data_IF_777309191358
#
_entry.id   IF_777309191358
#
_cell.length_a   1.000
_cell.length_b   1.000
_cell.length_c   1.000
_cell.angle_alpha   90.00
_cell.angle_beta   90.00
_cell.angle_gamma   90.00
#
_symmetry.space_group_name_H-M   'P 1'
#
loop_
_entity.id
_entity.type
_entity.pdbx_description
1 polymer ?
#
# COMPACT_ATOMS: atom_id res chain seq x y z
N UNK A 1 4.44 38.15 17.30
CA UNK A 1 5.18 36.59 16.64
C UNK A 1 4.19 35.77 16.44
N UNK A 2 3.59 35.43 15.27
CA UNK A 2 2.46 34.26 15.77
C UNK A 2 3.42 33.05 14.88
N UNK A 3 3.77 31.89 15.91
CA UNK A 3 4.34 30.46 15.89
C UNK A 3 2.95 29.96 14.72
N UNK A 4 3.76 30.08 13.11
CA UNK A 4 3.03 28.80 12.15
C UNK A 4 3.28 27.00 13.01
N UNK A 5 1.90 26.28 12.75
CA UNK A 5 1.80 25.17 13.40
C UNK A 5 2.88 24.54 12.26
N UNK A 6 3.29 23.47 12.45
CA UNK A 6 3.77 22.59 12.10
C UNK A 6 3.03 22.30 10.33
N UNK A 7 1.74 22.00 10.41
CA UNK A 7 0.84 21.72 9.39
C UNK A 7 0.82 23.19 8.15
N UNK A 8 1.20 24.45 9.11
CA UNK A 8 1.73 25.39 8.05
C UNK A 8 3.11 25.50 7.19
N UNK A 9 3.72 24.96 8.23
CA UNK A 9 5.10 24.54 7.99
C UNK A 9 5.67 24.18 6.54
N UNK A 10 4.67 22.61 6.98
CA UNK A 10 4.79 21.54 5.76
C UNK A 10 3.95 21.85 4.79
N UNK A 11 2.86 22.46 4.44
CA UNK A 11 2.60 23.44 3.40
C UNK A 11 2.95 24.71 2.76
N UNK A 12 3.62 25.51 3.52
CA UNK A 12 4.31 26.55 2.75
C UNK A 12 6.04 26.09 2.29
N UNK A 13 6.65 24.89 3.09
CA UNK A 13 7.54 23.85 2.37
C UNK A 13 7.49 23.63 1.13
N UNK A 14 5.93 22.85 0.89
CA UNK A 14 6.03 22.12 -0.41
C UNK A 14 4.55 23.39 -1.65
N UNK A 15 5.05 24.10 -1.28
CA UNK A 15 4.29 25.05 -2.30
C UNK A 15 2.48 24.98 -2.49
N UNK A 16 2.75 24.62 -1.16
CA UNK A 16 0.41 24.60 -1.50
C UNK A 16 0.23 25.69 -0.67
N UNK A 17 0.29 26.90 -1.36
CA UNK A 17 -0.34 28.39 -1.57
C UNK A 17 -1.98 28.09 -1.91
N UNK A 18 -2.76 29.13 -0.87
CA UNK A 18 -4.09 28.81 -1.42
C UNK A 18 -4.55 29.81 -2.34
N UNK A 19 -4.76 29.03 -3.85
CA UNK A 19 -5.79 29.54 -5.03
C UNK A 19 -5.39 28.70 -5.84
N UNK A 20 -5.94 27.66 -5.90
CA UNK A 20 -6.81 26.89 -7.48
C UNK A 20 -7.23 25.49 -6.86
N UNK A 21 -8.41 25.03 -7.61
CA UNK A 21 -9.15 23.85 -7.07
C UNK A 21 -8.20 23.07 -7.98
N UNK A 22 -6.68 22.90 -8.00
CA UNK A 22 -6.09 21.98 -8.34
C UNK A 22 -6.41 21.04 -7.29
N UNK A 23 -7.33 19.51 -7.93
CA UNK A 23 -6.74 18.63 -8.12
C UNK A 23 -5.48 18.06 -7.73
N UNK A 24 -5.59 17.93 -5.89
CA UNK A 24 -3.48 17.85 -5.61
C UNK A 24 -3.45 16.09 -5.92
N UNK A 25 -3.34 15.86 -7.26
CA UNK A 25 -2.53 14.67 -7.70
C UNK A 25 -1.44 14.05 -6.87
N UNK A 26 -2.28 13.43 -5.82
CA UNK A 26 -0.89 12.84 -4.96
C UNK A 26 -0.30 12.04 -6.03
N UNK A 27 1.24 12.30 -5.94
CA UNK A 27 2.34 11.22 -6.32
C UNK A 27 2.20 9.70 -5.77
N UNK A 28 2.18 8.98 -6.14
CA UNK A 28 1.88 7.91 -5.71
C UNK A 28 3.60 6.89 -5.27
N UNK A 29 4.33 7.60 -6.06
CA UNK A 29 5.91 7.22 -5.76
C UNK A 29 5.95 7.75 -4.13
N UNK A 30 5.50 8.40 -3.40
CA UNK A 30 5.51 9.23 -2.14
C UNK A 30 4.16 8.09 -1.35
N UNK A 31 3.58 7.60 -2.04
CA UNK A 31 2.38 6.94 -1.32
C UNK A 31 2.94 6.02 0.06
N UNK A 32 4.07 5.53 -0.21
CA UNK A 32 4.96 4.62 1.37
C UNK A 32 5.10 5.42 2.10
N UNK A 33 5.94 6.44 2.16
CA UNK A 33 6.39 7.61 2.79
C UNK A 33 5.58 8.33 3.55
N UNK A 34 4.02 8.73 2.88
CA UNK A 34 3.39 9.86 3.50
C UNK A 34 2.24 8.97 4.40
N UNK A 35 1.86 7.17 4.14
CA UNK A 35 1.24 6.33 4.67
C UNK A 35 2.08 5.99 6.06
N UNK A 36 3.26 5.68 6.15
CA UNK A 36 4.20 5.57 6.81
C UNK A 36 4.48 6.42 8.50
N UNK A 37 4.48 8.14 7.94
CA UNK A 37 4.20 9.23 8.64
C UNK A 37 3.16 9.22 9.59
N UNK A 38 1.84 9.09 8.67
CA UNK A 38 0.54 9.27 9.19
C UNK A 38 0.21 7.84 10.46
N UNK A 39 1.14 6.55 10.03
CA UNK A 39 0.61 5.52 10.56
C UNK A 39 1.57 5.81 12.43
N UNK A 40 2.82 6.73 12.35
CA UNK A 40 3.51 7.21 13.55
C UNK A 40 2.73 8.29 14.19
N UNK A 41 2.15 9.22 13.60
CA UNK A 41 0.96 10.31 13.67
C UNK A 41 0.01 9.52 14.57
N UNK A 42 -0.65 8.43 14.33
CA UNK A 42 -1.71 7.69 14.86
C UNK A 42 -1.37 7.14 15.31
N UNK A 43 -0.22 6.31 16.25
CA UNK A 43 0.83 5.42 17.53
C UNK A 43 -0.21 3.70 16.49
N UNK A 44 -0.36 4.00 14.86
CA UNK A 44 -0.89 2.52 14.54
C UNK A 44 0.51 2.06 14.08
N UNK A 45 1.40 2.36 14.25
CA UNK A 45 3.25 1.87 13.57
C UNK A 45 3.16 0.82 14.46
N UNK A 46 2.67 1.01 15.52
CA UNK A 46 2.45 0.00 16.72
C UNK A 46 2.32 -1.63 16.42
N UNK A 47 1.25 -1.22 16.01
CA UNK A 47 -0.13 -2.69 15.37
C UNK A 47 0.22 -3.48 14.79
N UNK A 48 0.75 -2.39 13.44
CA UNK A 48 0.77 -2.35 12.07
C UNK A 48 1.71 -2.45 11.04
N UNK A 49 2.27 -3.21 10.07
CA UNK A 49 3.33 -3.24 9.36
C UNK A 49 2.71 -2.81 8.34
N UNK A 50 2.78 -1.52 7.55
CA UNK A 50 2.65 -1.02 5.49
C UNK A 50 3.54 -1.89 5.03
N UNK A 51 3.35 -2.71 3.97
CA UNK A 51 3.72 -3.16 2.92
C UNK A 51 3.45 -3.19 1.11
N UNK A 52 4.05 -1.99 0.97
CA UNK A 52 2.96 -1.25 -0.06
C UNK A 52 4.24 -1.77 -0.74
N UNK A 53 3.83 -2.04 -2.14
CA UNK A 53 3.82 -2.68 -3.25
C UNK A 53 3.76 -2.13 -4.39
N UNK A 54 4.37 -1.82 -5.32
CA UNK A 54 4.45 -1.09 -6.99
C UNK A 54 4.15 -1.91 -8.01
N UNK A 55 3.26 -2.35 -8.55
CA UNK A 55 2.70 -3.14 -9.38
C UNK A 55 2.99 -2.58 -10.97
N UNK A 56 3.57 -1.45 -10.62
CA UNK A 56 4.03 -1.16 -11.82
C UNK A 56 5.05 -1.61 -12.88
N UNK A 57 6.14 -2.25 -12.12
CA UNK A 57 7.19 -3.07 -12.33
C UNK A 57 6.73 -4.52 -12.85
N UNK A 58 5.86 -4.99 -12.61
CA UNK A 58 5.33 -6.22 -12.38
C UNK A 58 5.40 -7.15 -14.13
N UNK A 59 6.23 -7.94 -14.22
CA UNK A 59 6.69 -8.40 -15.73
C UNK A 59 5.97 -9.52 -16.17
N UNK A 60 5.09 -10.23 -14.82
CA UNK A 60 4.33 -11.00 -15.27
C UNK A 60 2.80 -10.44 -14.25
N UNK A 61 1.84 -9.93 -15.11
CA UNK A 61 0.51 -9.17 -14.16
C UNK A 61 -0.25 -10.17 -14.10
N UNK A 62 -0.07 -11.37 -14.62
CA UNK A 62 -1.24 -12.44 -13.92
C UNK A 62 -0.89 -13.55 -13.09
N UNK A 63 0.23 -13.71 -12.41
CA UNK A 63 1.52 -14.22 -12.02
C UNK A 63 2.53 -13.41 -11.58
N UNK A 64 2.50 -12.36 -10.92
CA UNK A 64 3.67 -11.50 -10.25
C UNK A 64 4.49 -11.58 -8.74
N UNK A 65 4.41 -12.94 -8.74
CA UNK A 65 4.27 -13.39 -7.61
C UNK A 65 5.94 -13.30 -7.01
N UNK A 66 7.13 -13.56 -8.10
CA UNK A 66 8.16 -13.14 -7.91
C UNK A 66 8.72 -11.55 -7.98
N UNK A 67 7.97 -11.20 -8.43
CA UNK A 67 7.72 -9.59 -8.38
C UNK A 67 7.68 -9.37 -6.58
N UNK A 68 6.29 -8.94 -5.90
CA UNK A 68 6.15 -9.09 -4.97
C UNK A 68 6.77 -9.55 -4.19
N UNK A 69 7.46 -11.08 -3.89
CA UNK A 69 8.77 -11.48 -3.27
C UNK A 69 9.54 -10.83 -2.86
N UNK A 70 10.11 -10.48 -4.05
CA UNK A 70 11.27 -9.25 -4.71
C UNK A 70 11.09 -8.21 -3.86
N UNK A 71 10.27 -7.46 -3.75
CA UNK A 71 10.08 -5.96 -2.75
C UNK A 71 9.31 -6.85 -2.04
N UNK A 72 8.96 -7.53 -1.00
CA UNK A 72 8.80 -7.65 0.20
C UNK A 72 10.28 -7.89 0.68
N UNK A 73 11.05 -8.99 0.34
CA UNK A 73 12.92 -9.07 0.31
C UNK A 73 13.14 -7.98 0.45
N UNK A 74 13.51 -7.02 -0.32
CA UNK A 74 14.63 -5.89 -1.01
C UNK A 74 14.04 -4.33 -0.58
N UNK A 75 12.21 -4.31 -0.49
CA UNK A 75 11.76 -3.28 0.14
C UNK A 75 11.83 -2.80 1.67
N UNK A 76 10.67 -4.21 2.00
CA UNK A 76 10.53 -4.18 3.42
C UNK A 76 11.60 -5.05 4.46
N UNK A 77 12.56 -5.72 3.63
CA UNK A 77 13.92 -6.81 4.67
C UNK A 77 13.13 -7.97 5.08
N UNK A 78 11.66 -8.18 4.98
CA UNK A 78 11.13 -9.81 5.28
C UNK A 78 12.05 -10.69 4.93
N UNK A 79 12.20 -11.92 5.36
CA UNK A 79 13.27 -12.99 5.63
C UNK A 79 13.17 -13.61 3.47
N UNK A 80 14.12 -14.07 3.34
CA UNK A 80 14.65 -14.78 2.64
C UNK A 80 13.93 -16.16 2.59
N UNK A 81 12.85 -16.88 1.67
CA UNK A 81 12.67 -18.33 1.55
C UNK A 81 13.49 -19.13 0.92
N UNK A 82 13.62 -20.17 2.27
CA UNK A 82 14.67 -21.26 2.37
C UNK A 82 14.25 -22.00 0.86
N UNK A 83 13.11 -21.96 0.52
CA UNK A 83 13.01 -23.43 -0.55
C UNK A 83 12.90 -22.16 -1.94
N UNK A 84 13.60 -20.90 -2.05
CA UNK A 84 14.28 -20.10 -3.17
C UNK A 84 12.85 -19.16 -3.32
N UNK A 85 13.02 -18.17 -4.59
CA UNK A 85 11.98 -17.35 -5.28
C UNK A 85 10.59 -17.86 -5.12
N UNK A 86 9.81 -17.65 -5.07
CA UNK A 86 7.98 -18.05 -5.24
C UNK A 86 7.77 -17.85 -7.19
N UNK A 87 7.57 -18.83 -7.57
CA UNK A 87 7.33 -18.55 -9.54
C UNK A 87 6.19 -18.96 -9.12
N UNK A 88 4.86 -18.92 -7.83
CA UNK A 88 3.20 -19.08 -8.11
C UNK A 88 2.79 -18.15 -7.02
N UNK A 89 1.13 -17.67 -7.44
CA UNK A 89 0.78 -16.87 -5.91
C UNK A 89 0.80 -17.74 -5.37
N UNK A 90 0.45 -19.08 -5.00
CA UNK A 90 -0.07 -20.21 -3.90
C UNK A 90 1.70 -20.61 -3.52
N UNK A 91 2.56 -20.53 -3.97
CA UNK A 91 4.30 -20.24 -3.23
C UNK A 91 4.64 -19.26 -2.48
N UNK A 92 3.86 -18.05 -3.12
CA UNK A 92 3.44 -16.72 -2.34
C UNK A 92 2.92 -16.54 -1.18
N UNK A 93 1.93 -17.29 -1.36
CA UNK A 93 0.82 -17.43 0.37
C UNK A 93 1.78 -18.20 0.69
N UNK A 94 2.15 -19.86 0.60
CA UNK A 94 3.16 -20.20 1.40
C UNK A 94 4.23 -19.70 1.94
N UNK A 95 4.88 -18.81 1.70
CA UNK A 95 6.14 -17.93 2.61
C UNK A 95 5.26 -17.06 2.68
N UNK A 96 4.32 -16.30 2.78
CA UNK A 96 3.34 -15.24 3.78
C UNK A 96 3.36 -15.64 4.81
N UNK A 97 2.54 -17.19 4.60
CA UNK A 97 2.26 -17.90 6.09
C UNK A 97 2.91 -18.31 7.09
N UNK A 98 4.52 -18.53 6.59
CA UNK A 98 5.49 -19.30 6.95
C UNK A 98 5.98 -18.19 7.91
N UNK A 99 5.92 -16.49 7.47
CA UNK A 99 6.69 -15.43 8.26
C UNK A 99 5.56 -15.13 9.49
N UNK A 100 6.58 -15.02 10.62
CA UNK A 100 6.75 -14.45 11.78
C UNK A 100 6.84 -13.23 12.05
N UNK A 101 4.93 -12.48 12.07
CA UNK A 101 5.50 -11.52 11.92
C UNK A 101 4.73 -10.49 13.41
N UNK A 102 5.64 -9.79 13.91
CA UNK A 102 5.44 -9.18 15.24
C UNK A 102 4.35 -8.12 15.21
N UNK A 103 4.22 -7.54 13.75
CA UNK A 103 2.65 -6.99 14.14
C UNK A 103 1.93 -7.03 12.24
N UNK A 104 0.80 -6.80 12.72
CA UNK A 104 -0.35 -7.02 11.95
C UNK A 104 -0.03 -6.96 10.49
N UNK A 105 0.12 -7.50 9.22
CA UNK A 105 1.16 -7.25 8.46
C UNK A 105 -0.20 -6.82 7.17
N UNK A 106 -0.17 -5.63 6.57
CA UNK A 106 -1.38 -4.90 5.48
C UNK A 106 -0.56 -5.21 4.06
N UNK A 107 -1.28 -5.38 3.24
CA UNK A 107 -0.44 -5.30 1.61
C UNK A 107 -1.35 -4.24 1.36
N UNK A 108 -0.49 -3.26 0.64
CA UNK A 108 -1.12 -2.39 0.08
C UNK A 108 -0.64 -2.22 -1.42
N UNK A 109 -1.46 -2.34 -2.67
CA UNK A 109 -0.50 -2.76 -3.87
C UNK A 109 -1.14 -1.25 -4.77
N UNK A 110 -0.36 -1.05 -5.42
CA UNK A 110 -0.79 0.87 -6.38
C UNK A 110 0.04 0.24 -7.79
N UNK A 111 -0.02 1.30 -8.33
CA UNK A 111 0.43 1.27 -9.76
C UNK A 111 1.30 2.86 -9.71
N UNK A 112 2.62 3.25 -9.20
CA UNK A 112 2.94 4.36 -9.96
C UNK A 112 2.97 4.98 -10.94
N UNK A 113 3.47 4.56 -12.08
CA UNK A 113 3.84 4.93 -13.00
C UNK A 113 2.92 3.87 -14.56
N UNK A 114 2.63 5.03 -15.14
CA UNK A 114 2.14 4.42 -16.28
C UNK A 114 1.05 3.34 -15.84
N UNK A 115 -0.17 3.33 -14.89
CA UNK A 115 -1.03 2.39 -14.36
C UNK A 115 -1.30 1.83 -15.88
N UNK A 116 -1.79 0.61 -15.67
CA UNK A 116 -2.42 -0.03 -17.13
C UNK A 116 -3.19 -1.04 -16.41
N UNK A 117 -3.45 -0.77 -14.54
CA UNK A 117 -4.86 -1.82 -14.32
C UNK A 117 -4.06 -3.04 -13.63
N UNK A 118 -4.49 -4.05 -12.85
CA UNK A 118 -4.13 -5.04 -12.04
C UNK A 118 -4.86 -5.80 -12.84
N UNK A 119 -4.38 -6.97 -12.89
CA UNK A 119 -4.99 -8.18 -14.12
C UNK A 119 -6.35 -8.86 -13.20
N UNK A 120 -7.37 -9.18 -13.58
CA UNK A 120 -8.58 -10.02 -12.88
C UNK A 120 -8.21 -11.49 -12.55
N UNK A 121 -7.12 -12.08 -12.91
CA UNK A 121 -6.95 -13.24 -12.36
C UNK A 121 -6.25 -13.23 -11.47
N UNK A 122 -5.05 -12.16 -11.62
CA UNK A 122 -4.28 -11.58 -9.99
C UNK A 122 -5.27 -11.05 -8.75
N UNK A 123 -6.16 -10.29 -9.03
CA UNK A 123 -7.17 -9.68 -8.46
C UNK A 123 -7.96 -10.81 -7.47
N UNK A 124 -8.59 -11.96 -8.34
CA UNK A 124 -9.12 -13.18 -8.08
C UNK A 124 -8.37 -13.61 -6.93
N UNK A 125 -6.95 -14.20 -7.49
CA UNK A 125 -6.07 -15.33 -6.30
C UNK A 125 -5.57 -14.27 -5.28
N UNK A 126 -5.78 -12.37 -5.21
CA UNK A 126 -5.40 -12.21 -3.55
C UNK A 126 -6.92 -12.26 -2.83
N UNK A 127 -7.57 -12.84 -3.48
CA UNK A 127 -8.69 -12.79 -2.89
C UNK A 127 -9.02 -14.54 -1.81
N UNK A 128 -8.27 -15.53 -2.37
CA UNK A 128 -7.58 -16.24 -1.13
C UNK A 128 -6.33 -15.91 -1.22
N UNK A 129 -5.27 -14.78 -0.51
CA UNK A 129 -4.43 -14.74 0.12
C UNK A 129 -4.41 -14.86 1.69
N UNK A 130 -5.95 -14.82 1.99
CA UNK A 130 -5.74 -14.72 3.73
C UNK A 130 -4.60 -13.73 4.14
N UNK A 131 -4.48 -12.61 3.38
CA UNK A 131 -3.86 -11.50 4.16
C UNK A 131 -4.82 -10.05 3.97
N UNK A 132 -4.47 -9.26 5.06
CA UNK A 132 -5.66 -8.02 4.83
C UNK A 132 -4.48 -7.00 3.79
N UNK A 133 -5.21 -7.02 2.77
CA UNK A 133 -5.18 -6.89 1.21
C UNK A 133 -5.75 -5.60 0.99
N UNK A 134 -5.21 -4.37 0.67
CA UNK A 134 -6.48 -3.22 -0.18
C UNK A 134 -5.45 -3.23 -1.98
N UNK A 135 -5.83 -2.15 -2.63
CA UNK A 135 -5.58 -1.94 -3.91
C UNK A 135 -6.30 -0.66 -4.50
N UNK A 136 -5.03 0.19 -4.69
CA UNK A 136 -4.90 1.75 -5.32
C UNK A 136 -5.37 1.45 -6.78
N UNK A 137 -6.44 1.81 -7.11
CA UNK A 137 -6.92 1.34 -9.02
C UNK A 137 -7.98 2.29 -9.02
N UNK A 138 -8.22 2.44 -10.27
CA UNK A 138 -9.35 2.91 -10.78
C UNK A 138 -10.35 1.91 -10.95
N UNK A 139 -10.39 0.86 -10.91
CA UNK A 139 -11.17 -0.04 -11.09
C UNK A 139 -11.46 -0.91 -10.42
N UNK A 140 -12.54 -0.44 -9.72
CA UNK A 140 -13.30 -1.22 -7.85
C UNK A 140 -13.24 -2.92 -8.52
N UNK A 141 -12.49 -3.30 -6.82
CA UNK A 141 -12.66 -5.19 -7.37
C UNK A 141 -13.98 -5.47 -6.40
N UNK A 142 -15.20 -6.43 -6.54
CA UNK A 142 -16.45 -6.52 -5.39
C UNK A 142 -16.06 -6.82 -3.99
N UNK A 143 -15.06 -7.57 -4.08
CA UNK A 143 -14.48 -8.28 -2.95
C UNK A 143 -13.53 -7.85 -2.16
N UNK A 144 -12.17 -6.96 -2.62
CA UNK A 144 -10.81 -6.32 -2.04
C UNK A 144 -11.31 -5.13 -1.71
N UNK A 145 -11.08 -4.53 -0.73
CA UNK A 145 -11.06 -2.98 -0.30
C UNK A 145 -10.35 -2.48 -1.39
N UNK A 146 -10.90 -1.59 -2.56
CA UNK A 146 -10.14 -0.66 -3.51
C UNK A 146 -10.18 0.45 -3.21
N UNK A 147 -9.20 1.71 -3.45
CA UNK A 147 -9.40 3.28 -3.47
C UNK A 147 -9.08 3.51 -4.65
N UNK A 148 -9.36 4.80 -4.88
CA UNK A 148 -9.62 5.14 -6.11
C UNK A 148 -7.90 6.38 -5.85
N UNK A 149 -7.25 6.07 -6.91
CA UNK A 149 -5.77 7.21 -6.65
C UNK A 149 -6.67 8.47 -7.05
N UNK A 150 -7.45 9.06 -7.30
CA UNK A 150 -7.97 10.48 -7.71
C UNK A 150 -8.99 10.71 -7.20
N UNK A 151 -8.62 10.06 -5.62
CA UNK A 151 -9.59 10.40 -4.70
C UNK A 151 -9.17 11.66 -3.58
N UNK A 152 -9.71 12.99 -3.86
CA UNK A 152 -8.22 13.98 -3.30
C UNK A 152 -8.31 13.66 -1.39
N UNK A 153 -8.54 12.99 -1.10
CA UNK A 153 -8.19 12.41 0.41
C UNK A 153 -8.18 10.91 0.57
N UNK A 154 -7.61 10.44 -0.52
CA UNK A 154 -6.68 8.95 -0.33
C UNK A 154 -6.05 8.69 0.65
N UNK A 155 -5.48 9.18 1.16
CA UNK A 155 -4.28 8.87 2.50
C UNK A 155 -5.12 8.91 3.64
N UNK A 156 -6.33 9.55 4.04
CA UNK A 156 -7.34 9.48 4.77
C UNK A 156 -8.24 8.54 4.97
N UNK A 157 -8.62 7.93 3.49
CA UNK A 157 -9.70 7.09 3.44
C UNK A 157 -8.73 5.67 3.86
N UNK A 158 -7.74 5.72 3.38
CA UNK A 158 -6.76 4.44 3.48
C UNK A 158 -6.54 4.53 5.09
N UNK A 159 -6.10 5.84 6.09
CA UNK A 159 -6.26 5.48 7.11
C UNK A 159 -7.15 4.98 8.08
N UNK A 160 -8.19 5.61 7.57
CA UNK A 160 -9.55 5.28 8.22
C UNK A 160 -9.90 4.12 7.85
N UNK A 161 -9.71 3.31 7.01
CA UNK A 161 -10.31 1.86 6.87
C UNK A 161 -8.82 0.99 7.74
N UNK A 162 -8.12 1.48 8.07
CA UNK A 162 -6.94 0.64 8.38
C UNK A 162 -6.86 0.70 9.93
N UNK A 163 -7.72 1.92 10.55
CA UNK A 163 -8.23 1.85 12.02
C UNK A 163 -9.50 0.52 11.98
N UNK A 164 -10.18 0.83 11.21
CA UNK A 164 -11.49 -0.09 11.35
C UNK A 164 -11.01 -1.64 11.31
N UNK A 165 -9.94 -1.83 10.10
CA UNK A 165 -8.97 -3.41 10.70
C UNK A 165 -8.76 -3.60 11.89
N UNK A 166 -8.44 -3.28 12.68
CA UNK A 166 -7.78 -2.93 13.65
C UNK A 166 -8.75 -3.05 15.06
N UNK A 167 -10.00 -2.84 14.80
CA UNK A 167 -11.06 -2.55 15.59
C UNK A 167 -11.91 -4.18 15.39
N UNK A 168 -11.84 -4.63 14.13
CA UNK A 168 -12.34 -5.69 14.21
C UNK A 168 -11.45 -7.01 14.24
N UNK A 169 -10.65 -7.02 14.46
CA UNK A 169 -9.35 -8.07 14.71
C UNK A 169 -9.44 -8.47 16.05
#
# INVERSE_FOLDING_TARGET
MGFRSYPDFYRAWHGLTETSPLIQTLNLAQLPQILQAQLIETNLHQTLQLLCIDGSKFDNRDNPAADIYLQLVKKHHCPKSTEGTPRTLTELKIYWQLLDWEKHPILIFYEEAKPQGFSQTFLDSLTRFEATICVITHSPHPTIPTFSPQDPHLIQTIMTWLQRTILET
#
